data_IF_669725658081
#
_entry.id   IF_669725658081
#
_cell.length_a   1.000
_cell.length_b   1.000
_cell.length_c   1.000
_cell.angle_alpha   90.00
_cell.angle_beta   90.00
_cell.angle_gamma   90.00
#
_symmetry.space_group_name_H-M   'P 1'
#
loop_
_entity.id
_entity.type
_entity.pdbx_description
1 polymer ?
#
# COMPACT_ATOMS: atom_id res chain seq x y z
N UNK A 1 13.64 -11.09 -17.02
CA UNK A 1 13.91 -10.42 -15.77
C UNK A 1 12.60 -10.90 -14.78
N UNK A 2 12.82 -11.34 -13.21
CA UNK A 2 12.21 -11.81 -12.28
C UNK A 2 11.49 -10.39 -11.42
N UNK A 3 10.67 -10.74 -10.73
CA UNK A 3 10.15 -9.26 -9.82
C UNK A 3 11.55 -8.98 -8.92
N UNK A 4 12.06 -9.87 -8.24
CA UNK A 4 13.35 -9.68 -7.24
C UNK A 4 14.19 -8.39 -7.75
N UNK A 5 14.51 -8.71 -9.35
CA UNK A 5 15.40 -7.64 -10.02
C UNK A 5 14.91 -5.92 -10.38
N UNK A 6 13.50 -6.14 -9.79
CA UNK A 6 12.65 -5.00 -10.29
C UNK A 6 12.36 -3.98 -9.20
N UNK A 7 11.49 -4.84 -8.27
CA UNK A 7 10.80 -4.27 -7.01
C UNK A 7 11.78 -3.75 -6.42
N UNK A 8 11.12 -2.82 -5.74
CA UNK A 8 11.84 -1.78 -4.42
C UNK A 8 11.35 -2.46 -3.43
N UNK A 9 12.83 -2.76 -2.99
CA UNK A 9 12.71 -4.26 -1.56
C UNK A 9 12.82 -3.32 -0.20
N UNK A 10 13.08 -1.87 0.35
CA UNK A 10 12.48 -1.61 1.76
C UNK A 10 11.02 -0.78 0.79
N UNK A 11 10.31 -1.64 1.89
CA UNK A 11 8.92 -1.22 2.20
C UNK A 11 8.87 -0.75 3.66
N UNK A 12 7.76 0.44 3.98
CA UNK A 12 7.62 0.58 4.92
C UNK A 12 5.71 0.43 5.00
N UNK A 13 5.81 -0.81 6.08
CA UNK A 13 4.24 -1.54 6.51
C UNK A 13 3.77 -0.58 7.74
N UNK A 14 2.59 -0.88 7.42
CA UNK A 14 1.71 -0.14 8.49
C UNK A 14 1.33 -1.51 9.94
N UNK A 15 1.13 -1.51 10.65
CA UNK A 15 0.01 -2.19 11.15
C UNK A 15 -1.19 -1.95 11.57
N UNK A 16 -2.34 -2.57 11.81
CA UNK A 16 -3.75 -1.95 11.34
C UNK A 16 -4.32 -1.37 12.47
N UNK A 17 -3.59 -1.15 13.27
CA UNK A 17 -4.58 -0.58 14.67
C UNK A 17 -3.95 0.93 14.78
N UNK A 18 -3.02 1.66 13.96
CA UNK A 18 -3.43 3.11 13.57
C UNK A 18 -3.66 3.92 13.63
N UNK A 19 -4.31 4.81 14.01
CA UNK A 19 -5.32 5.96 13.27
C UNK A 19 -4.94 6.02 11.84
N UNK A 20 -6.21 6.34 10.78
CA UNK A 20 -5.83 6.25 9.44
C UNK A 20 -5.22 7.96 8.87
N UNK A 21 -6.39 8.99 9.74
CA UNK A 21 -4.92 10.07 9.83
C UNK A 21 -3.49 10.39 9.78
N UNK A 22 -3.18 9.26 10.89
CA UNK A 22 -1.75 9.18 10.89
C UNK A 22 -0.84 8.75 9.74
N UNK A 23 -1.47 7.50 9.09
CA UNK A 23 -1.01 6.52 8.34
C UNK A 23 -1.16 7.77 6.73
N UNK A 24 -2.10 8.26 6.41
CA UNK A 24 -2.56 9.35 5.58
C UNK A 24 -1.26 10.05 5.99
N UNK A 25 -0.83 10.87 6.73
CA UNK A 25 0.21 12.22 7.05
C UNK A 25 1.17 11.29 6.80
N UNK A 26 1.43 10.30 6.85
CA UNK A 26 2.78 9.74 6.57
C UNK A 26 3.35 9.34 5.45
N UNK A 27 2.30 8.80 4.61
CA UNK A 27 2.04 8.58 3.12
C UNK A 27 2.19 10.00 2.17
N UNK A 28 1.68 11.02 2.66
CA UNK A 28 1.50 12.22 2.29
C UNK A 28 3.48 12.55 2.24
N UNK A 29 3.77 12.80 3.34
CA UNK A 29 5.46 13.59 3.86
C UNK A 29 6.51 12.87 2.66
N UNK A 30 5.95 11.57 3.07
CA UNK A 30 7.04 10.72 2.50
C UNK A 30 6.63 10.44 0.69
N UNK A 31 5.61 10.78 0.21
CA UNK A 31 5.23 11.01 -1.41
C UNK A 31 4.59 9.81 -1.35
N UNK A 32 4.30 8.80 -1.32
CA UNK A 32 3.81 7.46 -1.52
C UNK A 32 2.09 7.22 -1.45
N UNK A 33 2.39 6.47 -2.64
CA UNK A 33 0.75 6.22 -2.56
C UNK A 33 0.05 5.04 -2.55
N UNK A 34 0.66 4.31 -1.61
CA UNK A 34 -0.07 3.21 -1.23
C UNK A 34 1.29 2.80 -0.19
N UNK A 35 0.56 1.57 0.85
CA UNK A 35 1.53 0.52 1.86
C UNK A 35 0.82 -0.39 2.31
N UNK A 36 1.87 -1.65 1.99
CA UNK A 36 0.92 -2.89 2.87
C UNK A 36 0.73 -2.48 4.57
N UNK A 37 -0.43 -3.53 5.15
CA UNK A 37 -0.36 -3.37 6.10
C UNK A 37 0.03 -5.07 6.21
N UNK A 38 0.87 -5.37 8.06
CA UNK A 38 1.18 -6.59 7.96
C UNK A 38 0.40 -6.51 9.72
N UNK A 39 0.63 -7.89 9.74
CA UNK A 39 0.33 -8.48 11.35
C UNK A 39 1.85 -8.42 11.95
N UNK A 40 1.63 -8.71 13.31
CA UNK A 40 2.95 -9.07 14.05
C UNK A 40 4.08 -10.05 13.84
N UNK A 41 3.73 -10.55 13.05
CA UNK A 41 4.94 -11.75 12.57
C UNK A 41 5.38 -10.99 11.12
N UNK A 42 4.78 -9.58 10.45
CA UNK A 42 5.48 -9.34 9.12
C UNK A 42 4.55 -9.70 8.09
N UNK A 43 3.31 -10.93 8.34
CA UNK A 43 2.45 -10.87 7.08
C UNK A 43 1.74 -10.01 6.45
N UNK A 44 1.79 -10.37 5.22
CA UNK A 44 0.77 -9.56 4.11
C UNK A 44 -0.23 -9.76 4.70
N UNK A 45 -1.41 -8.90 5.03
CA UNK A 45 -2.85 -8.75 5.03
C UNK A 45 -3.43 -7.55 4.47
N UNK A 46 -3.34 -6.54 4.13
CA UNK A 46 -3.66 -5.78 3.58
C UNK A 46 -3.17 -5.17 2.80
N UNK A 47 -3.60 -4.24 2.15
CA UNK A 47 -2.77 -2.84 1.53
C UNK A 47 -4.11 -1.69 1.66
N UNK A 48 -2.99 -0.37 2.06
CA UNK A 48 -3.92 0.98 2.06
C UNK A 48 -3.44 2.53 1.58
N UNK A 49 -4.34 2.87 0.27
CA UNK A 49 -3.75 3.82 -0.46
C UNK A 49 -4.20 5.31 0.47
N UNK A 50 -3.38 6.15 0.16
CA UNK A 50 -2.65 7.54 0.66
C UNK A 50 -4.34 8.03 0.08
N UNK A 51 -5.27 7.75 -1.08
CA UNK A 51 -6.60 8.67 -1.50
C UNK A 51 -7.30 7.93 -0.45
N UNK A 52 -7.78 6.85 0.26
CA UNK A 52 -8.41 6.13 1.04
C UNK A 52 -8.35 6.63 2.84
N UNK A 53 -7.19 6.06 2.95
CA UNK A 53 -6.66 6.86 3.94
C UNK A 53 -7.10 8.54 4.34
N UNK A 54 -6.66 9.62 3.15
CA UNK A 54 -7.32 11.21 3.54
C UNK A 54 -8.58 11.52 3.51
N UNK A 55 -9.34 10.57 2.12
CA UNK A 55 -10.65 10.70 2.29
C UNK A 55 -11.45 10.02 3.66
N UNK A 56 -11.22 9.44 4.20
CA UNK A 56 -11.48 8.32 5.51
C UNK A 56 -11.21 9.85 6.66
N UNK A 57 -9.83 9.96 6.60
CA UNK A 57 -9.64 11.44 7.47
C UNK A 57 -10.50 12.48 7.43
N UNK A 58 -10.32 13.06 6.42
CA UNK A 58 -11.19 14.07 5.91
C UNK A 58 -12.64 14.03 6.13
N UNK A 59 -13.31 12.77 6.18
CA UNK A 59 -15.07 12.62 6.52
C UNK A 59 -14.84 12.06 7.81
N UNK A 60 -14.03 11.77 8.77
CA UNK A 60 -13.93 11.70 10.00
C UNK A 60 -13.90 12.96 10.48
N UNK A 61 -13.04 13.97 10.44
CA UNK A 61 -12.57 15.45 10.71
C UNK A 61 -14.26 16.17 9.98
N UNK A 62 -14.91 16.22 9.02
CA UNK A 62 -16.18 16.95 9.29
C UNK A 62 -17.44 16.37 9.74
N UNK A 63 -16.96 14.90 9.96
CA UNK A 63 -18.45 14.68 11.31
C UNK A 63 -18.23 15.34 12.41
N UNK A 64 -17.00 15.12 13.16
CA UNK A 64 -16.30 15.43 14.03
C UNK A 64 -17.21 17.31 14.80
N UNK A 65 -16.80 18.19 13.19
CA UNK A 65 -17.24 19.46 13.18
C UNK A 65 -18.73 19.77 13.28
N UNK A 66 -19.81 18.51 12.85
CA UNK A 66 -20.90 18.65 12.70
C UNK A 66 -21.62 18.13 13.80
N UNK A 67 -21.17 16.95 14.41
CA UNK A 67 -21.79 16.64 15.81
C UNK A 67 -20.68 16.85 17.04
N UNK A 68 -21.76 17.30 18.20
CA UNK A 68 -21.12 17.62 19.17
C UNK A 68 -19.92 16.65 20.00
N UNK A 69 -18.49 17.35 20.30
CA UNK A 69 -17.69 16.45 20.87
C UNK A 69 -17.68 15.57 21.99
N UNK A 70 -19.12 15.02 22.40
CA UNK A 70 -19.44 14.58 23.80
C UNK A 70 -19.27 12.94 23.32
N UNK A 71 -19.32 12.94 21.84
CA UNK A 71 -19.55 11.68 21.86
C UNK A 71 -18.31 10.68 20.73
N UNK A 72 -17.52 9.97 21.67
CA UNK A 72 -16.11 9.56 20.98
C UNK A 72 -16.16 8.61 19.58
N UNK A 73 -16.51 10.08 18.92
CA UNK A 73 -16.21 9.18 17.52
C UNK A 73 -14.49 8.70 17.26
N UNK A 74 -14.96 7.17 17.13
CA UNK A 74 -13.61 6.63 17.47
C UNK A 74 -13.08 6.90 15.76
N UNK A 75 -12.01 7.44 15.40
CA UNK A 75 -11.13 7.24 14.43
C UNK A 75 -10.91 6.56 13.76
N UNK A 76 -11.07 6.44 11.95
CA UNK A 76 -10.81 4.80 11.32
C UNK A 76 -9.64 4.71 11.67
N UNK A 77 -9.55 3.41 12.16
CA UNK A 77 -8.12 2.48 11.46
C UNK A 77 -7.53 2.36 10.38
N UNK A 78 -6.44 1.97 10.28
CA UNK A 78 -6.10 1.72 9.07
C UNK A 78 -6.24 0.20 8.76
N UNK A 79 -7.02 -0.70 9.04
CA UNK A 79 -7.61 -1.82 9.66
C UNK A 79 -9.23 -2.06 8.94
N UNK A 80 -9.83 -0.42 8.86
CA UNK A 80 -11.11 -0.28 8.36
C UNK A 80 -10.95 0.12 7.24
N UNK A 81 -9.64 0.47 6.89
CA UNK A 81 -9.97 0.81 5.52
C UNK A 81 -9.20 0.39 4.40
N UNK A 82 -8.19 -0.47 4.93
CA UNK A 82 -7.31 -1.48 4.14
C UNK A 82 -8.21 -2.53 3.27
N UNK A 83 -7.50 -2.66 2.00
CA UNK A 83 -8.07 -3.44 1.30
C UNK A 83 -7.35 -4.82 1.16
N UNK A 84 -8.58 -6.09 1.51
CA UNK A 84 -8.26 -7.43 1.45
C UNK A 84 -9.38 -8.44 0.73
N UNK A 85 -8.67 -9.48 0.41
CA UNK A 85 -7.33 -9.73 0.07
C UNK A 85 -6.47 -9.11 -0.86
N UNK A 86 -5.28 -8.95 -0.55
CA UNK A 86 -4.26 -8.53 -1.48
C UNK A 86 -3.93 -9.47 -2.93
N UNK A 87 -3.49 -8.55 -4.01
CA UNK A 87 -3.40 -9.56 -5.40
C UNK A 87 -2.04 -9.30 -4.99
N UNK A 88 -0.69 -10.22 -5.13
CA UNK A 88 0.62 -10.45 -4.58
C UNK A 88 1.19 -10.99 -5.70
N UNK A 89 2.59 -11.19 -5.88
CA UNK A 89 3.50 -11.95 -6.82
C UNK A 89 4.64 -12.39 -5.92
N UNK A 90 4.99 -13.31 -6.31
CA UNK A 90 6.26 -13.70 -5.49
C UNK A 90 7.84 -12.98 -6.32
N UNK A 91 8.84 -13.40 -5.72
CA UNK A 91 9.92 -12.89 -5.68
C UNK A 91 10.27 -13.61 -7.45
N UNK A 92 10.52 -15.04 -7.55
CA UNK A 92 10.75 -15.63 -8.62
C UNK A 92 9.99 -15.41 -10.21
N UNK A 93 8.82 -14.35 -9.65
CA UNK A 93 7.58 -14.50 -10.94
C UNK A 93 7.98 -13.60 -12.06
N UNK A 94 7.54 -13.98 -13.17
CA UNK A 94 8.42 -13.34 -14.49
C UNK A 94 7.85 -11.68 -14.56
N UNK A 95 8.48 -11.01 -14.93
CA UNK A 95 8.20 -9.61 -15.18
C UNK A 95 7.07 -9.20 -16.19
N UNK A 96 6.77 -10.48 -17.28
CA UNK A 96 5.58 -10.16 -18.48
C UNK A 96 4.09 -10.69 -17.67
N UNK A 97 4.57 -11.68 -16.66
CA UNK A 97 3.12 -11.41 -15.76
C UNK A 97 3.09 -10.91 -14.73
N UNK A 98 3.37 -9.98 -14.27
CA UNK A 98 3.20 -9.00 -13.46
C UNK A 98 2.79 -7.63 -14.34
N UNK A 99 3.19 -7.35 -15.63
CA UNK A 99 3.32 -6.54 -16.07
C UNK A 99 1.17 -6.75 -16.50
N UNK A 100 0.82 -7.78 -17.11
CA UNK A 100 -0.01 -8.80 -17.38
C UNK A 100 -0.83 -8.49 -16.61
N UNK A 101 -0.76 -8.83 -15.11
CA UNK A 101 -2.15 -8.60 -13.99
C UNK A 101 -2.13 -7.41 -13.52
N UNK A 102 -0.74 -6.48 -13.80
CA UNK A 102 -1.49 -5.00 -13.26
C UNK A 102 -2.27 -4.61 -14.39
N UNK A 103 -2.13 -4.68 -15.52
CA UNK A 103 -2.76 -4.34 -16.44
C UNK A 103 -4.50 -4.58 -16.66
N UNK A 104 -4.49 -6.04 -16.67
CA UNK A 104 -5.84 -6.42 -16.34
C UNK A 104 -6.51 -6.34 -15.39
N UNK A 105 -6.33 -6.29 -13.92
CA UNK A 105 -6.55 -5.81 -13.03
C UNK A 105 -6.46 -4.27 -12.40
N UNK A 106 -5.83 -3.46 -13.10
CA UNK A 106 -5.94 -1.98 -12.86
C UNK A 106 -5.44 -1.76 -11.62
N UNK A 107 -4.27 -2.56 -11.32
CA UNK A 107 -2.93 -2.25 -10.19
C UNK A 107 -2.20 -1.57 -10.45
N UNK A 108 -2.29 -0.60 -9.93
CA UNK A 108 -0.65 0.48 -9.97
C UNK A 108 0.46 0.31 -8.62
N UNK A 109 0.18 -0.89 -7.43
CA UNK A 109 0.68 -0.74 -6.73
C UNK A 109 0.69 -2.28 -6.27
N UNK A 110 1.88 -3.01 -6.69
CA UNK A 110 1.80 -4.85 -6.43
C UNK A 110 3.17 -5.00 -5.44
N UNK A 111 2.24 -5.75 -4.11
CA UNK A 111 3.37 -6.08 -3.25
C UNK A 111 3.92 -7.72 -3.74
N UNK A 112 4.93 -7.95 -3.89
CA UNK A 112 6.23 -8.91 -4.08
C UNK A 112 6.06 -9.62 -2.25
N UNK A 113 5.60 -10.63 -2.37
CA UNK A 113 5.63 -11.63 -1.36
C UNK A 113 6.44 -13.37 -1.27
N UNK A 114 7.34 -13.63 -0.24
CA UNK A 114 7.97 -14.44 0.07
C UNK A 114 7.63 -15.54 1.56
N UNK A 115 6.72 -16.67 0.54
CA UNK A 115 5.53 -16.99 1.70
C UNK A 115 4.85 -16.26 2.02
N UNK A 116 4.73 -15.57 3.27
CA UNK A 116 3.26 -14.76 3.96
C UNK A 116 4.00 -13.46 3.91
N UNK A 117 5.39 -13.27 4.13
CA UNK A 117 6.21 -11.99 4.63
C UNK A 117 6.42 -10.96 3.13
N UNK A 118 6.19 -10.18 3.25
CA UNK A 118 6.50 -8.90 2.09
C UNK A 118 7.40 -8.55 2.15
N UNK A 119 8.43 -8.94 0.70
CA UNK A 119 10.24 -8.36 0.53
C UNK A 119 10.10 -7.05 -0.53
N UNK A 120 8.81 -6.63 -1.21
CA UNK A 120 9.67 -5.63 -1.71
C UNK A 120 8.08 -5.20 -2.31
N UNK A 121 7.81 -4.17 -3.62
CA UNK A 121 6.61 -3.60 -3.91
C UNK A 121 6.93 -3.55 -5.36
N UNK A 122 6.47 -3.60 -6.22
CA UNK A 122 6.70 -3.30 -7.99
C UNK A 122 5.49 -1.82 -7.68
N UNK A 123 5.84 -0.86 -8.68
CA UNK A 123 4.98 0.22 -9.34
C UNK A 123 5.39 0.40 -10.96
N UNK A 124 4.32 1.14 -11.47
CA UNK A 124 4.63 1.64 -12.59
C UNK A 124 6.00 2.12 -13.28
N UNK A 125 6.68 3.33 -12.04
CA UNK A 125 7.57 3.76 -11.66
C UNK A 125 8.67 2.74 -12.06
N UNK A 126 8.94 1.61 -11.41
CA UNK A 126 9.93 0.36 -11.29
C UNK A 126 9.79 -0.13 -12.89
N UNK A 127 8.79 -0.39 -12.99
CA UNK A 127 8.93 -1.51 -14.86
C UNK A 127 9.60 -0.47 -16.04
N UNK A 128 8.91 0.89 -15.48
CA UNK A 128 9.59 1.67 -16.27
C UNK A 128 10.81 1.84 -15.96
N UNK A 129 11.41 1.94 -15.11
CA UNK A 129 12.77 1.94 -14.95
C UNK A 129 13.39 0.69 -15.79
N UNK A 130 12.82 -0.56 -15.42
CA UNK A 130 13.90 -1.09 -15.58
C UNK A 130 13.66 -1.78 -17.44
N UNK A 131 12.78 -1.42 -18.07
CA UNK A 131 12.09 -0.93 -19.48
C UNK A 131 13.31 0.21 -20.40
N UNK A 132 13.63 1.01 -19.49
CA UNK A 132 14.36 2.22 -20.17
C UNK A 132 15.49 2.58 -18.59
N UNK A 133 16.54 1.76 -18.71
CA UNK A 133 17.49 1.92 -18.11
C UNK A 133 18.42 3.21 -18.22
N UNK A 134 18.91 3.16 -17.48
CA UNK A 134 19.81 4.55 -18.08
C UNK A 134 21.22 4.27 -18.70
N UNK A 135 21.22 5.02 -20.01
CA UNK A 135 22.62 4.86 -20.53
C UNK A 135 23.85 5.70 -20.24
N UNK A 136 24.37 4.46 -20.12
CA UNK A 136 25.86 5.24 -19.48
C UNK A 136 26.61 4.65 -18.87
#
# INVERSE_FOLDING_TARGET
MKAREVMTATVHAFRPDPPAYLAAHYLHSHGYGAAPVTDDNGNLIGIVTATDLSTAANTSARRSRRHRPHRHAVPARVHDLMITPVESMTPGADITHIVAMMLDKNIDWLPIVDGHTIVGVITPADLFRAANPPTG
#
